data_IF_466113840881
#
_entry.id   IF_466113840881
#
_cell.length_a   1.000
_cell.length_b   1.000
_cell.length_c   1.000
_cell.angle_alpha   90.00
_cell.angle_beta   90.00
_cell.angle_gamma   90.00
#
_symmetry.space_group_name_H-M   'P 1'
#
loop_
_entity.id
_entity.type
_entity.pdbx_description
1 polymer ?
#
# COMPACT_ATOMS: atom_id res chain seq x y z
N UNK A 1 5.86 -20.52 10.63
CA UNK A 1 4.86 -19.41 11.45
C UNK A 1 5.88 -19.32 13.07
N UNK A 2 6.56 -20.42 13.47
CA UNK A 2 6.84 -20.34 15.09
C UNK A 2 8.20 -19.54 14.95
N UNK A 3 8.84 -19.19 13.48
CA UNK A 3 10.08 -18.60 13.87
C UNK A 3 10.01 -16.88 13.63
N UNK A 4 8.61 -16.47 13.04
CA UNK A 4 8.38 -15.26 12.76
C UNK A 4 8.05 -14.81 14.41
N UNK A 5 6.71 -15.40 14.71
CA UNK A 5 6.27 -15.65 16.00
C UNK A 5 7.48 -15.40 17.12
N UNK A 6 8.15 -16.44 17.14
CA UNK A 6 9.37 -15.88 18.47
C UNK A 6 9.95 -14.64 18.19
N UNK A 7 10.19 -14.31 16.71
CA UNK A 7 10.94 -13.16 16.64
C UNK A 7 9.91 -11.96 17.03
N UNK A 8 8.68 -11.91 17.30
CA UNK A 8 7.48 -10.71 17.83
C UNK A 8 7.23 -9.98 16.36
N UNK A 9 7.16 -10.89 15.06
CA UNK A 9 7.07 -9.76 14.23
C UNK A 9 5.31 -10.35 13.58
N UNK A 10 4.92 -9.37 13.66
CA UNK A 10 3.14 -9.76 12.71
C UNK A 10 3.44 -10.03 11.07
N UNK A 11 2.77 -11.18 10.99
CA UNK A 11 2.39 -11.56 9.88
C UNK A 11 0.73 -10.81 9.29
N UNK A 12 1.19 -10.22 7.70
CA UNK A 12 -0.24 -9.70 7.11
C UNK A 12 -0.60 -10.81 6.76
N UNK A 13 -2.02 -11.25 6.21
CA UNK A 13 -2.33 -11.94 5.38
C UNK A 13 -3.07 -11.17 4.00
N UNK A 14 -2.57 -11.74 3.05
CA UNK A 14 -3.50 -10.65 2.02
C UNK A 14 -4.12 -11.79 0.96
N UNK A 15 -5.50 -11.57 0.71
CA UNK A 15 -6.18 -12.10 -0.05
C UNK A 15 -4.98 -12.70 -1.61
N UNK A 16 -5.14 -13.77 -2.18
CA UNK A 16 -5.10 -14.01 -3.47
C UNK A 16 -5.70 -13.79 -4.60
N UNK A 17 -4.70 -13.23 -5.59
CA UNK A 17 -5.03 -12.16 -6.45
C UNK A 17 -5.62 -10.86 -6.27
N UNK A 18 -5.31 -10.46 -5.31
CA UNK A 18 -5.65 -9.11 -4.79
C UNK A 18 -4.16 -7.97 -4.86
N UNK A 19 -3.66 -7.78 -6.09
CA UNK A 19 -2.56 -7.59 -6.03
C UNK A 19 -2.23 -5.97 -5.67
N UNK A 20 -3.39 -5.06 -6.28
CA UNK A 20 -4.08 -3.69 -5.39
C UNK A 20 -3.74 -3.94 -3.32
N UNK A 21 -3.99 -4.70 -3.11
CA UNK A 21 -3.70 -4.70 -1.76
C UNK A 21 -2.12 -5.15 -1.39
N UNK A 22 -1.23 -5.41 -2.36
CA UNK A 22 0.05 -5.55 -2.14
C UNK A 22 1.16 -4.32 -2.66
N UNK A 23 1.09 -3.37 -1.39
CA UNK A 23 1.93 -2.11 -2.36
C UNK A 23 3.17 -2.27 -2.54
N UNK A 24 4.03 -3.72 -2.22
CA UNK A 24 5.15 -3.78 -2.83
C UNK A 24 5.11 -4.12 -4.37
N UNK A 25 4.10 -4.73 -4.41
CA UNK A 25 4.00 -4.13 -6.16
C UNK A 25 4.12 -3.06 -6.85
N UNK A 26 4.03 -1.81 -6.44
CA UNK A 26 3.88 -0.80 -6.23
C UNK A 26 5.77 -0.46 -6.63
N UNK A 27 6.35 -0.64 -5.44
CA UNK A 27 7.61 -0.03 -5.40
C UNK A 27 8.44 -0.99 -6.35
N UNK A 28 8.35 -2.21 -6.41
CA UNK A 28 8.91 -2.98 -7.53
C UNK A 28 8.56 -2.56 -8.96
N UNK A 29 7.19 -2.47 -8.89
CA UNK A 29 6.91 -1.52 -10.28
C UNK A 29 7.86 -0.21 -11.05
N UNK A 30 8.04 1.15 -9.85
CA UNK A 30 8.70 1.82 -9.66
C UNK A 30 10.04 1.53 -10.03
N UNK A 31 10.68 0.46 -9.10
CA UNK A 31 12.02 0.07 -9.67
C UNK A 31 12.12 -0.33 -11.12
N UNK A 32 11.59 -1.27 -11.63
CA UNK A 32 11.92 -2.06 -13.07
C UNK A 32 11.75 -0.52 -14.07
N UNK A 33 10.80 0.23 -13.45
CA UNK A 33 10.78 1.56 -14.45
C UNK A 33 11.74 2.33 -14.70
N UNK A 34 12.42 2.30 -13.56
CA UNK A 34 14.00 3.25 -13.41
C UNK A 34 14.98 2.81 -14.12
N UNK A 35 15.14 0.91 -14.03
CA UNK A 35 16.04 -0.23 -14.66
C UNK A 35 15.78 -0.11 -16.11
N UNK A 36 14.43 -0.09 -16.61
CA UNK A 36 14.27 0.22 -17.75
C UNK A 36 15.03 1.44 -18.52
N UNK A 37 14.49 2.36 -17.85
CA UNK A 37 15.26 3.73 -18.19
C UNK A 37 16.56 4.03 -18.09
N UNK A 38 17.00 3.18 -17.36
CA UNK A 38 18.38 3.51 -17.20
C UNK A 38 20.01 1.91 -17.37
N UNK A 39 19.02 1.03 -17.74
CA UNK A 39 20.19 -0.17 -17.88
C UNK A 39 19.64 -0.75 -19.80
N UNK A 40 20.97 -0.98 -20.04
CA UNK A 40 21.37 -1.67 -21.08
C UNK A 40 20.70 -3.13 -21.29
N UNK A 41 20.02 -3.82 -20.20
CA UNK A 41 19.20 -4.65 -20.26
C UNK A 41 20.60 -5.98 -20.10
N UNK A 42 22.26 -5.57 -19.34
CA UNK A 42 22.98 -6.44 -19.25
C UNK A 42 22.72 -6.69 -17.80
N UNK A 43 23.53 -7.74 -17.50
CA UNK A 43 23.62 -8.34 -15.77
C UNK A 43 24.23 -7.92 -15.11
N UNK A 44 25.31 -7.11 -15.59
CA UNK A 44 26.20 -6.09 -15.15
C UNK A 44 25.97 -4.75 -14.35
N UNK A 45 24.92 -4.08 -15.84
CA UNK A 45 24.02 -2.57 -15.56
C UNK A 45 23.48 -2.70 -14.03
N UNK A 46 22.45 -3.93 -14.63
CA UNK A 46 21.48 -4.37 -13.71
C UNK A 46 21.63 -4.71 -12.26
N UNK A 47 23.00 -5.23 -12.60
CA UNK A 47 23.38 -5.01 -10.77
C UNK A 47 23.99 -3.90 -9.93
N UNK A 48 24.44 -2.79 -10.89
CA UNK A 48 25.26 -1.59 -10.09
C UNK A 48 23.95 -0.69 -9.92
N UNK A 49 23.09 -0.97 -10.73
CA UNK A 49 21.98 0.28 -10.61
C UNK A 49 20.94 -0.37 -10.15
N UNK A 50 20.75 -1.50 -9.41
CA UNK A 50 19.29 -1.83 -9.23
C UNK A 50 19.65 -1.31 -7.24
N UNK A 51 20.68 -1.13 -6.33
CA UNK A 51 20.83 0.11 -5.50
C UNK A 51 20.67 1.48 -5.57
N UNK A 52 20.79 1.67 -7.14
CA UNK A 52 20.33 3.27 -7.13
C UNK A 52 18.85 3.45 -7.26
N UNK A 53 18.09 2.23 -8.18
CA UNK A 53 16.51 2.11 -8.92
C UNK A 53 15.40 1.87 -7.22
N UNK A 54 16.32 1.28 -6.16
CA UNK A 54 15.54 1.71 -4.86
C UNK A 54 15.96 2.22 -4.19
N UNK A 55 16.96 3.19 -4.04
CA UNK A 55 16.90 4.44 -3.69
C UNK A 55 16.21 5.86 -3.75
N UNK A 56 16.37 5.45 -5.35
CA UNK A 56 15.23 6.41 -5.95
C UNK A 56 13.70 6.68 -5.54
N UNK A 57 13.12 5.37 -5.03
CA UNK A 57 11.89 5.38 -4.55
C UNK A 57 11.80 6.56 -3.38
N UNK A 58 11.03 7.32 -3.00
CA UNK A 58 11.10 8.30 -1.95
C UNK A 58 9.91 7.88 -1.02
N UNK A 59 10.39 7.64 0.25
CA UNK A 59 9.16 7.07 1.35
C UNK A 59 7.92 7.56 1.52
N UNK A 60 7.68 9.14 1.22
CA UNK A 60 6.84 9.64 0.54
C UNK A 60 5.94 9.31 -0.40
N UNK A 61 6.42 8.43 -1.37
CA UNK A 61 5.96 7.88 -2.54
C UNK A 61 5.46 6.25 -1.62
N UNK A 62 5.76 5.74 -1.11
CA UNK A 62 5.71 4.52 -0.54
C UNK A 62 4.28 4.71 0.77
N UNK A 63 4.20 5.81 1.05
CA UNK A 63 3.66 6.33 2.38
C UNK A 63 2.18 6.19 1.46
N UNK A 64 2.38 6.86 0.46
CA UNK A 64 0.90 7.09 -0.63
C UNK A 64 0.13 5.60 -0.86
N UNK A 65 1.31 4.94 -1.47
CA UNK A 65 0.91 3.43 -2.27
C UNK A 65 0.43 2.89 -0.67
N UNK A 66 0.53 2.63 0.86
CA UNK A 66 -0.15 2.22 1.73
C UNK A 66 -0.82 3.00 1.75
N UNK A 67 -1.45 4.39 2.19
CA UNK A 67 -2.74 5.01 2.01
C UNK A 67 -4.05 4.34 0.92
N UNK A 68 -3.39 4.09 -0.19
CA UNK A 68 -3.71 3.72 -1.39
C UNK A 68 -4.62 2.49 -1.12
N UNK A 69 -3.21 1.16 -0.52
CA UNK A 69 -4.05 0.03 0.06
C UNK A 69 -5.44 0.25 1.12
N UNK A 70 -5.15 0.89 2.06
CA UNK A 70 -6.32 1.31 2.96
C UNK A 70 -7.29 1.99 2.47
N UNK A 71 -7.73 2.29 1.40
CA UNK A 71 -8.69 2.79 0.75
C UNK A 71 -9.34 1.47 -0.34
N UNK A 72 -8.12 0.52 -0.72
CA UNK A 72 -8.82 -0.58 -1.26
C UNK A 72 -9.28 -1.02 -0.57
N UNK A 73 -8.62 -1.60 0.84
CA UNK A 73 -9.31 -2.36 1.72
C UNK A 73 -11.04 -2.01 2.34
N UNK A 74 -10.73 -0.44 2.20
CA UNK A 74 -12.19 0.27 2.69
C UNK A 74 -13.18 -0.37 1.53
N UNK A 75 -13.00 0.12 0.70
CA UNK A 75 -14.05 -0.56 -0.73
C UNK A 75 -14.68 -1.91 -1.00
N UNK A 76 -13.41 -2.51 -0.68
CA UNK A 76 -13.20 -4.35 -0.38
C UNK A 76 -14.61 -4.11 0.87
N UNK A 77 -14.24 -3.79 2.00
CA UNK A 77 -15.09 -4.31 3.10
C UNK A 77 -16.31 -3.38 2.52
N UNK A 78 -16.57 -2.56 2.17
CA UNK A 78 -18.14 -2.67 1.61
C UNK A 78 -18.45 -3.13 0.27
N UNK A 79 -18.34 -3.89 -0.16
CA UNK A 79 -18.59 -5.12 -0.34
C UNK A 79 -19.31 -4.96 -1.93
N UNK A 80 -18.55 -3.49 -2.41
CA UNK A 80 -18.47 -3.10 -3.79
C UNK A 80 -18.21 -4.13 -4.79
N UNK A 81 -19.06 -3.94 -6.53
CA UNK A 81 -18.59 -4.55 -7.04
C UNK A 81 -16.85 -4.27 -7.95
N UNK A 82 -16.07 -5.05 -7.94
CA UNK A 82 -14.97 -4.31 -8.50
C UNK A 82 -14.67 -3.01 -9.42
N UNK A 83 -15.65 -2.98 -10.25
CA UNK A 83 -15.83 -1.77 -10.89
C UNK A 83 -16.39 -0.37 -10.41
N UNK A 84 -17.10 -0.48 -9.41
CA UNK A 84 -17.21 0.78 -8.70
C UNK A 84 -16.26 0.82 -7.71
N UNK A 85 -15.66 -0.28 -6.78
CA UNK A 85 -14.70 -0.70 -5.86
C UNK A 85 -13.56 0.77 -6.34
N UNK A 86 -13.29 0.27 -7.71
CA UNK A 86 -12.21 1.04 -8.50
C UNK A 86 -12.51 2.73 -8.86
N UNK A 87 -13.62 2.74 -9.00
CA UNK A 87 -14.44 4.17 -9.28
C UNK A 87 -14.18 5.14 -7.87
N UNK A 88 -14.19 4.32 -6.18
CA UNK A 88 -14.74 4.86 -5.40
C UNK A 88 -13.02 5.44 -4.82
N UNK A 89 -11.86 4.47 -5.06
CA UNK A 89 -10.60 4.51 -5.34
C UNK A 89 -10.41 5.76 -5.51
N UNK A 90 -10.35 5.54 -7.05
CA UNK A 90 -10.18 6.66 -8.21
C UNK A 90 -10.86 8.27 -8.17
N UNK A 91 -12.11 8.31 -7.42
CA UNK A 91 -12.20 9.49 -6.53
C UNK A 91 -11.23 10.07 -5.53
N UNK A 92 -10.59 9.70 -4.55
CA UNK A 92 -9.74 10.12 -3.83
C UNK A 92 -8.43 10.24 -4.11
N UNK A 93 -8.41 9.88 -5.88
CA UNK A 93 -6.81 10.23 -6.39
C UNK A 93 -7.23 11.72 -7.43
N UNK A 94 -8.36 11.76 -8.20
CA UNK A 94 -9.40 12.63 -8.92
C UNK A 94 -9.73 13.93 -8.06
N UNK A 95 -10.36 13.57 -6.89
CA UNK A 95 -10.56 14.53 -5.87
C UNK A 95 -9.83 15.79 -5.66
N UNK A 96 -9.91 17.10 -6.36
CA UNK A 96 -9.33 18.77 -6.41
C UNK A 96 -10.32 18.99 -5.57
N UNK A 97 -9.50 19.33 -4.44
CA UNK A 97 -10.19 20.02 -3.28
C UNK A 97 -10.04 21.59 -3.82
N UNK A 98 -11.29 22.21 -3.38
CA UNK A 98 -11.06 24.09 -3.45
C UNK A 98 -10.12 24.56 -2.23
N UNK A 99 -10.32 23.78 -1.27
CA UNK A 99 -9.18 24.43 -0.23
C UNK A 99 -8.23 23.43 0.71
N UNK A 100 -7.60 23.78 0.89
CA UNK A 100 -6.29 22.74 1.46
C UNK A 100 -6.61 22.54 3.09
N UNK A 101 -7.32 23.08 3.76
CA UNK A 101 -7.38 23.38 5.25
C UNK A 101 -8.99 22.93 5.45
N UNK A 102 -9.50 21.52 5.00
CA UNK A 102 -10.83 21.43 5.39
C UNK A 102 -10.15 19.56 5.50
N UNK A 103 -9.27 19.24 6.48
CA UNK A 103 -9.74 17.75 6.58
C UNK A 103 -11.13 17.03 6.82
N UNK A 104 -11.79 15.95 6.13
CA UNK A 104 -13.19 15.60 5.95
C UNK A 104 -13.01 15.12 7.27
N UNK A 105 -14.13 14.84 8.00
CA UNK A 105 -14.40 14.41 9.52
C UNK A 105 -14.03 12.56 9.23
N UNK A 106 -14.70 12.18 8.40
CA UNK A 106 -14.58 11.10 7.90
C UNK A 106 -12.97 10.10 7.75
N UNK A 107 -11.54 11.44 7.35
CA UNK A 107 -10.67 11.06 6.67
C UNK A 107 -9.51 11.66 8.21
N UNK A 108 -9.95 11.99 9.05
CA UNK A 108 -9.31 12.44 10.40
C UNK A 108 -8.86 10.89 11.49
N UNK A 109 -9.99 10.30 11.64
CA UNK A 109 -9.32 8.73 12.44
C UNK A 109 -8.01 7.91 11.40
N UNK A 110 -7.80 8.09 10.97
CA UNK A 110 -6.74 7.56 9.90
C UNK A 110 -5.20 7.83 10.28
N UNK A 111 -5.28 9.19 10.96
CA UNK A 111 -4.11 9.70 11.21
C UNK A 111 -3.82 9.67 13.15
N UNK A 112 -4.80 9.31 13.48
CA UNK A 112 -4.23 9.09 15.69
C UNK A 112 -4.70 7.57 16.14
N UNK A 113 -3.95 6.76 15.22
CA UNK A 113 -4.05 5.76 16.46
C UNK A 113 -2.22 4.82 16.05
N UNK A 114 -1.13 6.03 16.90
CA UNK A 114 -0.27 5.49 17.64
C UNK A 114 -0.36 5.57 18.96
N UNK A 115 -0.19 4.49 20.13
CA UNK A 115 -0.20 4.75 21.36
C UNK A 115 -1.16 5.15 22.00
N UNK A 116 -2.57 4.60 22.47
CA UNK A 116 -2.44 3.40 23.51
C UNK A 116 -3.36 1.92 24.04
N UNK A 117 -3.18 1.39 24.91
CA UNK A 117 -3.42 0.45 25.15
C UNK A 117 -5.04 -0.25 24.93
N UNK A 118 -4.68 -1.46 24.17
CA UNK A 118 -5.59 -2.41 24.09
C UNK A 118 -7.16 -2.29 24.38
N UNK A 119 -8.22 -3.26 23.56
CA UNK A 119 -7.39 -5.16 23.20
C UNK A 119 -7.79 -5.13 21.68
N UNK A 120 -6.36 -5.86 21.11
CA UNK A 120 -6.29 -6.65 19.70
C UNK A 120 -7.74 -7.76 19.91
N UNK A 121 -9.35 -7.34 19.48
CA UNK A 121 -10.09 -8.71 19.44
C UNK A 121 -10.54 -8.23 18.13
N UNK A 122 -10.81 -9.19 17.29
CA UNK A 122 -11.85 -9.62 16.15
C UNK A 122 -11.14 -9.32 14.76
N UNK A 123 -10.19 -9.53 14.24
CA UNK A 123 -9.78 -9.89 12.93
C UNK A 123 -10.05 -11.38 12.49
N UNK A 124 -11.05 -11.55 12.50
CA UNK A 124 -11.86 -13.12 12.22
C UNK A 124 -11.47 -12.74 10.84
N UNK A 125 -10.85 -13.13 9.98
CA UNK A 125 -11.19 -13.56 8.12
C UNK A 125 -11.54 -14.71 8.16
N UNK A 126 -12.93 -14.86 8.59
CA UNK A 126 -13.37 -16.14 8.13
C UNK A 126 -12.89 -16.44 6.84
N UNK A 127 -12.47 -17.52 6.21
CA UNK A 127 -12.30 -17.84 4.55
C UNK A 127 -13.36 -17.78 4.05
N UNK A 128 -13.30 -17.29 2.68
CA UNK A 128 -13.44 -17.70 1.28
C UNK A 128 -12.19 -17.83 0.56
#
# INVERSE_FOLDING_TARGET
MRIIEAAGHLCIFLPKYHCELNFIELFWGAVKRYLCENCDYTFETLKTNLPKAMAAVRLSTIRLWRHRMHRWMEAYWSALETKEAQLQVREFSSKKYKSRRHVPETVAPSFTCISTSLPCSKFYLTQI
#
